data_IF_104887574305
#
_entry.id   IF_104887574305
#
_cell.length_a   1.000
_cell.length_b   1.000
_cell.length_c   1.000
_cell.angle_alpha   90.00
_cell.angle_beta   90.00
_cell.angle_gamma   90.00
#
_symmetry.space_group_name_H-M   'P 1'
#
loop_
_entity.id
_entity.type
_entity.pdbx_description
1 polymer ?
#
# COMPACT_ATOMS: atom_id res chain seq x y z
N UNK A 1 0.44 1.23 12.28
CA UNK A 1 0.54 0.46 10.78
C UNK A 1 -0.23 1.23 10.10
N UNK A 2 0.17 1.95 8.95
CA UNK A 2 -0.44 2.72 7.74
C UNK A 2 0.06 1.88 6.28
N UNK A 3 -1.44 2.46 5.45
CA UNK A 3 -1.24 1.73 4.39
C UNK A 3 -1.08 3.02 3.43
N UNK A 4 -0.12 2.68 2.31
CA UNK A 4 0.11 4.06 1.12
C UNK A 4 0.41 3.40 0.13
N UNK A 5 -0.31 3.99 -0.61
CA UNK A 5 -0.29 3.71 -2.38
C UNK A 5 1.08 3.33 -2.79
N UNK A 6 1.59 2.31 -3.71
CA UNK A 6 3.17 2.40 -3.91
C UNK A 6 3.21 3.83 -4.77
N UNK A 7 4.62 4.26 -4.32
CA UNK A 7 5.35 5.58 -4.96
C UNK A 7 6.75 5.20 -4.85
N UNK A 8 7.72 5.68 -5.18
CA UNK A 8 9.28 5.49 -5.24
C UNK A 8 9.57 6.05 -4.02
N UNK A 9 8.92 7.37 -3.91
CA UNK A 9 10.01 8.46 -2.67
C UNK A 9 9.66 7.24 -1.17
N UNK A 10 8.19 7.14 -1.61
CA UNK A 10 7.87 6.10 0.01
C UNK A 10 8.57 4.85 0.81
N UNK A 11 9.48 4.52 -0.12
CA UNK A 11 10.59 3.11 0.14
C UNK A 11 11.37 4.30 0.99
N UNK A 12 12.30 5.46 0.22
CA UNK A 12 13.12 6.02 1.29
C UNK A 12 12.85 7.00 2.36
N UNK A 13 11.57 7.69 2.30
CA UNK A 13 10.92 8.16 4.27
C UNK A 13 10.83 6.93 4.90
N UNK A 14 10.16 5.80 4.71
CA UNK A 14 10.26 4.71 5.87
C UNK A 14 11.18 3.95 5.69
N UNK A 15 12.51 3.96 5.06
CA UNK A 15 13.67 3.18 5.25
C UNK A 15 14.13 3.02 6.63
N UNK A 16 13.86 1.61 7.24
CA UNK A 16 13.98 1.51 8.26
C UNK A 16 12.68 0.81 9.21
N UNK A 17 11.83 0.76 8.32
CA UNK A 17 10.65 0.40 8.99
C UNK A 17 10.18 -0.50 8.26
N UNK A 18 9.51 -2.02 8.61
CA UNK A 18 8.87 -2.95 7.78
C UNK A 18 7.47 -2.84 7.09
N UNK A 19 8.22 -2.96 5.94
CA UNK A 19 7.58 -2.17 4.41
C UNK A 19 7.02 -3.90 4.23
N UNK A 20 5.74 -3.96 3.46
CA UNK A 20 4.88 -5.32 2.70
C UNK A 20 4.36 -4.98 1.44
N UNK A 21 4.09 -5.33 0.40
CA UNK A 21 3.72 -4.83 -0.50
C UNK A 21 2.27 -5.78 -0.49
N UNK A 22 1.08 -5.25 -0.92
CA UNK A 22 -0.18 -6.21 -0.99
C UNK A 22 -0.91 -5.71 -2.22
N UNK A 23 -1.88 -6.13 -2.61
CA UNK A 23 -2.36 -6.12 -3.88
C UNK A 23 -4.05 -5.87 -2.94
N UNK A 24 -4.70 -4.46 -3.07
CA UNK A 24 -5.83 -4.17 -2.56
C UNK A 24 -6.69 -4.01 -3.77
N UNK A 25 -8.26 -5.14 -3.65
CA UNK A 25 -9.10 -4.83 -4.80
C UNK A 25 -9.41 -3.87 -3.96
N UNK A 26 -10.00 -2.30 -4.71
CA UNK A 26 -11.09 -1.45 -4.35
C UNK A 26 -12.73 -2.51 -4.81
N UNK A 27 -13.27 -2.85 -3.71
CA UNK A 27 -14.52 -3.32 -4.25
C UNK A 27 -15.60 -1.78 -4.21
N UNK A 28 -15.48 -0.79 -3.82
CA UNK A 28 -15.88 0.21 -3.94
C UNK A 28 -15.31 1.31 -4.68
N UNK A 29 -15.29 1.97 -5.94
CA UNK A 29 -15.32 2.56 -6.99
C UNK A 29 -16.48 3.10 -7.60
N UNK A 30 -16.08 4.84 -7.99
CA UNK A 30 -17.27 5.35 -9.20
C UNK A 30 -17.49 5.04 -9.80
N UNK A 31 -16.80 4.32 -10.45
CA UNK A 31 -16.22 3.50 -12.00
C UNK A 31 -15.80 2.11 -11.78
N UNK A 32 -16.76 1.33 -12.78
CA UNK A 32 -16.60 0.02 -12.74
C UNK A 32 -14.89 -0.48 -13.13
N UNK A 33 -14.35 0.14 -13.84
CA UNK A 33 -12.94 0.05 -14.24
C UNK A 33 -12.09 0.64 -13.05
N UNK A 34 -12.73 1.09 -12.36
CA UNK A 34 -11.11 1.38 -10.78
C UNK A 34 -11.69 0.31 -10.19
N UNK A 35 -12.44 -0.45 -9.98
CA UNK A 35 -12.35 -1.36 -8.86
C UNK A 35 -11.71 -2.62 -9.89
N UNK A 36 -10.59 -2.48 -9.91
CA UNK A 36 -8.96 -3.09 -10.16
C UNK A 36 -8.05 -3.45 -8.91
N UNK A 37 -7.20 -4.24 -9.02
CA UNK A 37 -6.21 -4.48 -7.78
C UNK A 37 -5.55 -3.41 -8.01
N UNK A 38 -4.82 -2.55 -6.63
CA UNK A 38 -4.06 -1.92 -6.91
C UNK A 38 -3.00 -2.58 -5.72
N UNK A 39 -1.49 -1.79 -5.92
CA UNK A 39 -0.84 -2.56 -5.12
C UNK A 39 -0.05 -1.52 -4.27
N UNK A 40 -0.65 -1.67 -2.54
CA UNK A 40 -0.23 -0.66 -1.54
C UNK A 40 1.14 -1.09 -1.31
N UNK A 41 1.16 -0.06 0.02
CA UNK A 41 2.42 -0.65 1.04
C UNK A 41 2.00 -0.48 2.09
N UNK A 42 2.08 -1.25 2.85
CA UNK A 42 1.76 -1.92 4.52
C UNK A 42 3.26 -1.26 4.90
N UNK A 43 3.00 0.04 5.96
CA UNK A 43 3.97 -0.26 6.45
C UNK A 43 4.13 -0.03 7.91
N UNK A 44 4.84 -0.92 8.98
CA UNK A 44 4.83 -1.51 10.22
C UNK A 44 5.88 -1.06 10.90
N UNK A 45 5.70 -0.49 12.41
CA UNK A 45 6.85 -0.38 13.73
C UNK A 45 6.95 -1.50 14.15
N UNK A 46 6.40 -2.13 14.00
CA UNK A 46 6.79 -3.88 14.91
C UNK A 46 6.77 -5.11 13.83
N UNK A 47 7.48 -5.82 14.31
CA UNK A 47 7.25 -7.52 13.58
C UNK A 47 6.28 -7.80 13.92
N UNK A 48 5.55 -9.10 12.83
CA UNK A 48 4.55 -9.95 13.13
C UNK A 48 4.80 -10.70 13.97
#
# INVERSE_FOLDING_TARGET
>A
MIVIAKQSEVREWYQGFNIQEVEVGYSVCRENKGRRNFKELIITNYNL
#
